data_IF_961872707208
#
_entry.id   IF_961872707208
#
_cell.length_a   1.000
_cell.length_b   1.000
_cell.length_c   1.000
_cell.angle_alpha   90.00
_cell.angle_beta   90.00
_cell.angle_gamma   90.00
#
_symmetry.space_group_name_H-M   'P 1'
#
loop_
_entity.id
_entity.type
_entity.pdbx_description
1 polymer ?
#
# COMPACT_ATOMS: atom_id res chain seq x y z
N UNK A 1 -7.75 9.95 5.88
CA UNK A 1 -6.30 9.12 6.57
C UNK A 1 -5.32 10.22 6.33
N UNK A 2 -5.87 11.37 8.05
CA UNK A 2 -4.79 12.86 7.51
C UNK A 2 -3.49 12.41 7.79
N UNK A 3 -2.86 11.57 8.64
CA UNK A 3 -1.64 11.08 9.32
C UNK A 3 -1.05 9.71 8.86
N UNK A 4 -1.92 9.34 7.89
CA UNK A 4 -0.82 8.53 6.59
C UNK A 4 0.30 8.90 6.18
N UNK A 5 0.31 10.36 5.74
CA UNK A 5 1.08 10.30 4.32
C UNK A 5 2.63 10.73 4.57
N UNK A 6 2.56 10.84 5.99
CA UNK A 6 4.34 11.10 6.44
C UNK A 6 5.08 9.69 6.82
N UNK A 7 4.04 8.68 6.86
CA UNK A 7 4.84 7.17 7.41
C UNK A 7 4.89 6.47 6.07
N UNK A 8 3.96 6.93 5.03
CA UNK A 8 4.08 6.49 3.84
C UNK A 8 5.27 6.69 3.18
N UNK A 9 5.76 8.02 3.33
CA UNK A 9 7.20 8.35 2.64
C UNK A 9 8.20 8.33 3.39
N UNK A 10 7.92 8.14 4.72
CA UNK A 10 9.47 7.67 5.45
C UNK A 10 9.54 6.48 5.16
N UNK A 11 8.80 5.14 4.90
CA UNK A 11 9.12 4.13 5.16
C UNK A 11 9.09 3.32 6.08
N UNK A 12 8.72 3.87 6.96
CA UNK A 12 8.42 3.13 8.39
C UNK A 12 6.51 2.93 8.08
N UNK A 13 6.14 1.98 7.74
CA UNK A 13 5.40 1.50 6.86
C UNK A 13 4.26 0.51 8.22
N UNK A 14 4.96 -0.36 9.10
CA UNK A 14 4.78 -1.01 9.94
C UNK A 14 4.03 0.21 11.13
N UNK A 15 4.26 1.35 11.31
CA UNK A 15 3.33 2.82 12.04
C UNK A 15 1.90 3.04 10.95
N UNK A 16 1.97 2.06 10.09
CA UNK A 16 0.49 2.34 9.29
C UNK A 16 -0.83 1.22 10.21
N UNK A 17 0.36 0.48 11.00
CA UNK A 17 -1.00 -0.60 12.03
C UNK A 17 -2.03 -0.54 12.59
N UNK A 18 -1.83 0.90 13.34
CA UNK A 18 -3.09 1.23 13.86
C UNK A 18 -4.01 2.03 13.06
N UNK A 19 -3.69 2.45 12.09
CA UNK A 19 -4.30 2.97 11.13
C UNK A 19 -4.92 1.96 10.40
N UNK A 20 -4.91 0.32 10.04
CA UNK A 20 -5.19 -0.50 8.89
C UNK A 20 -5.56 -1.67 10.46
N UNK A 21 -5.53 -1.57 11.01
CA UNK A 21 -6.45 -2.43 12.27
C UNK A 21 -7.16 -2.12 12.51
N UNK A 22 -8.22 -2.17 11.75
CA UNK A 22 -9.59 -1.14 12.05
C UNK A 22 -10.94 -2.62 11.65
N UNK A 23 -11.64 -2.39 12.36
CA UNK A 23 -12.91 -2.55 11.75
C UNK A 23 -13.53 -2.70 9.85
N UNK A 24 -12.65 -1.56 9.70
CA UNK A 24 -12.89 -1.33 8.11
C UNK A 24 -11.53 -1.62 7.52
N UNK A 25 -10.96 -2.11 7.77
CA UNK A 25 -9.44 -2.91 7.09
C UNK A 25 -9.34 -2.87 5.56
N UNK A 26 -10.70 -4.02 4.83
CA UNK A 26 -10.95 -4.00 3.80
C UNK A 26 -10.88 -2.60 3.06
N UNK A 27 -11.64 -1.83 3.59
CA UNK A 27 -11.79 -0.26 3.05
C UNK A 27 -10.64 -0.03 2.96
N UNK A 28 -9.79 0.13 4.37
CA UNK A 28 -8.72 1.16 4.19
C UNK A 28 -7.61 0.51 3.20
N UNK A 29 -7.46 -0.58 3.49
CA UNK A 29 -6.65 -1.67 2.13
C UNK A 29 -7.04 -1.07 0.38
N UNK A 30 -8.27 -0.87 0.56
CA UNK A 30 -8.92 -0.24 -0.72
C UNK A 30 -8.22 1.05 -0.78
N UNK A 31 -7.93 1.70 -0.03
CA UNK A 31 -7.56 3.26 -0.25
C UNK A 31 -6.31 3.33 -0.41
N UNK A 32 -5.75 2.56 0.47
CA UNK A 32 -4.04 2.49 0.21
C UNK A 32 -3.35 1.97 -1.19
N UNK A 33 -4.02 0.99 -1.83
CA UNK A 33 -4.28 0.68 -3.18
C UNK A 33 -4.82 1.59 -4.23
N UNK A 34 -5.63 2.23 -3.87
CA UNK A 34 -5.71 3.44 -4.72
C UNK A 34 -5.06 4.74 -4.91
N UNK A 35 -4.30 4.65 -3.72
CA UNK A 35 -3.08 5.46 -3.79
C UNK A 35 -2.02 5.34 -4.77
N UNK A 36 -1.51 4.01 -4.21
CA UNK A 36 -0.20 3.54 -4.78
C UNK A 36 -0.51 3.18 -6.21
N UNK A 37 -1.62 2.59 -6.69
CA UNK A 37 -2.10 2.98 -8.25
C UNK A 37 -2.05 4.26 -8.77
N UNK A 38 -2.74 5.32 -8.53
CA UNK A 38 -2.84 6.94 -8.65
C UNK A 38 -1.13 7.15 -8.50
N UNK A 39 -0.23 6.52 -7.61
CA UNK A 39 1.17 7.40 -7.91
C UNK A 39 1.75 6.59 -8.84
N UNK A 40 1.34 5.48 -9.38
CA UNK A 40 2.03 5.03 -10.58
C UNK A 40 1.45 5.33 -11.79
N UNK A 41 0.56 6.30 -11.66
CA UNK A 41 -0.61 6.66 -12.97
C UNK A 41 0.78 8.53 -12.91
N UNK A 42 0.93 9.08 -11.80
CA UNK A 42 1.78 9.78 -11.95
C UNK A 42 2.89 9.90 -12.99
N UNK A 43 3.54 8.62 -12.39
CA UNK A 43 5.01 8.05 -13.24
C UNK A 43 4.92 8.13 -14.62
N UNK A 44 3.83 7.51 -15.05
CA UNK A 44 3.16 7.50 -16.06
C UNK A 44 3.16 9.18 -17.00
N UNK A 45 2.84 10.03 -16.36
CA UNK A 45 2.12 11.20 -16.70
C UNK A 45 0.94 11.28 -16.78
N UNK A 46 0.32 10.70 -16.15
CA UNK A 46 -1.94 10.63 -15.98
C UNK A 46 -1.69 11.61 -15.11
N UNK A 47 -2.97 12.48 -15.40
CA UNK A 47 -3.20 13.72 -14.39
C UNK A 47 -5.34 12.78 -14.00
N UNK A 48 -5.66 12.01 -14.47
CA UNK A 48 -6.63 11.34 -13.91
C UNK A 48 -6.37 10.67 -12.83
N UNK A 49 -6.81 10.58 -11.67
CA UNK A 49 -6.55 10.01 -10.24
C UNK A 49 -7.47 9.97 -9.62
N UNK A 50 -7.89 8.86 -8.86
CA UNK A 50 -9.10 8.87 -7.84
C UNK A 50 -8.90 9.18 -6.98
N UNK A 51 -7.61 9.78 -6.03
CA UNK A 51 -7.29 10.41 -4.54
C UNK A 51 -6.65 12.19 -5.21
N UNK A 52 -7.74 12.68 -6.04
CA UNK A 52 -7.15 14.41 -6.49
C UNK A 52 -6.83 15.35 -5.14
N UNK A 53 -7.52 14.85 -4.23
CA UNK A 53 -7.42 15.38 -2.67
C UNK A 53 -5.88 15.49 -1.87
N UNK A 54 -5.74 14.46 -2.57
CA UNK A 54 -3.96 14.05 -1.81
C UNK A 54 -2.87 14.12 -2.76
N UNK A 55 -2.97 15.20 -3.61
CA UNK A 55 -1.93 15.04 -4.95
C UNK A 55 -0.64 15.24 -4.04
N UNK A 56 -0.38 16.34 -3.19
CA UNK A 56 0.81 16.10 -3.07
C UNK A 56 1.39 14.83 -2.33
N UNK A 57 0.91 13.79 -1.54
CA UNK A 57 1.59 12.42 -1.64
C UNK A 57 1.57 12.02 -2.40
N UNK A 58 0.74 11.89 -3.47
CA UNK A 58 0.80 11.26 -4.81
C UNK A 58 2.01 11.53 -5.45
N UNK A 59 2.55 12.99 -5.53
CA UNK A 59 3.87 13.15 -5.94
C UNK A 59 5.25 12.88 -5.53
N UNK A 60 5.13 12.85 -4.06
CA UNK A 60 6.02 12.12 -3.13
C UNK A 60 5.98 10.91 -3.13
N UNK A 61 4.98 10.09 -3.26
CA UNK A 61 4.73 8.04 -3.61
C UNK A 61 5.39 8.11 -4.79
N UNK A 62 4.95 8.70 -6.10
CA UNK A 62 5.58 8.63 -7.47
C UNK A 62 7.22 9.03 -7.41
N UNK A 63 7.67 9.78 -6.79
CA UNK A 63 9.32 10.18 -6.75
C UNK A 63 10.00 9.45 -5.66
N UNK A 64 9.64 9.26 -4.54
CA UNK A 64 10.03 7.80 -3.79
C UNK A 64 10.17 6.55 -3.74
N UNK A 65 8.96 6.18 -4.91
CA UNK A 65 9.35 4.54 -4.78
C UNK A 65 9.01 4.05 -6.36
N UNK A 66 10.09 3.49 -6.96
CA UNK A 66 10.21 2.76 -8.25
C UNK A 66 8.92 2.23 -8.29
N UNK A 67 8.40 2.98 -9.54
CA UNK A 67 7.10 1.74 -9.97
C UNK A 67 7.14 -0.02 -10.15
N UNK A 68 8.27 -0.68 -9.86
CA UNK A 68 8.38 -2.27 -9.84
C UNK A 68 7.34 -2.31 -8.13
N UNK A 69 7.96 -1.34 -7.35
CA UNK A 69 7.87 -1.53 -6.09
C UNK A 69 6.38 -1.15 -5.63
N UNK A 70 5.66 -0.16 -6.21
CA UNK A 70 4.24 0.84 -6.19
C UNK A 70 3.68 -0.71 -6.46
N UNK A 71 4.01 -1.01 -7.82
CA UNK A 71 2.65 -2.22 -8.35
C UNK A 71 3.25 -3.27 -7.44
N UNK A 72 4.38 -3.96 -6.89
CA UNK A 72 4.01 -5.40 -6.21
C UNK A 72 3.64 -5.07 -4.71
N UNK A 73 3.43 -3.91 -3.69
CA UNK A 73 2.70 -3.60 -3.01
C UNK A 73 1.47 -3.55 -3.07
N UNK A 74 0.64 -2.85 -4.15
CA UNK A 74 -0.35 -2.25 -4.74
C UNK A 74 -1.00 -4.12 -4.64
N UNK A 75 -0.23 -5.04 -5.54
CA UNK A 75 -0.95 -6.20 -5.93
C UNK A 75 -1.22 -6.82 -4.59
N UNK A 76 -0.09 -7.13 -3.67
CA UNK A 76 0.23 -7.60 -1.85
C UNK A 76 -1.28 -7.01 -1.44
N UNK A 77 -1.40 -5.33 -0.99
CA UNK A 77 -2.22 -4.81 -0.71
C UNK A 77 -3.44 -5.80 -0.84
N UNK A 78 -4.15 -5.80 -2.29
CA UNK A 78 -5.24 -5.96 -2.43
C UNK A 78 -5.38 -7.44 -2.72
N UNK A 79 -4.40 -8.66 -2.33
CA UNK A 79 -4.67 -10.10 -1.93
C UNK A 79 -4.68 -9.95 -0.61
N UNK A 80 -4.57 -8.99 0.65
CA UNK A 80 -4.46 -9.18 1.83
C UNK A 80 -5.91 -8.39 2.25
N UNK A 81 -6.54 -7.63 1.58
CA UNK A 81 -8.21 -7.34 1.37
C UNK A 81 -8.98 -8.34 1.18
N UNK A 82 -8.15 -9.49 -0.08
CA UNK A 82 -9.27 -10.34 -0.37
C UNK A 82 -9.26 -11.70 0.79
N UNK A 83 -8.09 -11.45 1.31
CA UNK A 83 -8.19 -12.31 2.73
C UNK A 83 -8.82 -12.61 3.78
N UNK A 84 -8.61 -10.64 3.75
CA UNK A 84 -9.18 -10.56 4.82
C UNK A 84 -11.15 -10.22 4.67
N UNK A 85 -11.66 -10.74 3.50
CA UNK A 85 -13.01 -10.38 3.48
C UNK A 85 -13.36 -12.15 3.27
N UNK A 86 -12.92 -13.02 2.62
CA UNK A 86 -12.53 -14.32 2.16
C UNK A 86 -12.47 -15.30 3.76
N UNK A 87 -11.80 -14.77 4.35
CA UNK A 87 -11.05 -16.14 5.11
C UNK A 87 -11.48 -15.98 6.95
N UNK A 88 -12.53 -17.18 6.78
CA UNK A 88 -13.37 -16.63 8.00
C UNK A 88 -12.35 -16.81 9.07
N UNK A 89 -12.32 -16.34 10.63
CA UNK A 89 -11.65 -16.22 11.24
C UNK A 89 -9.96 -16.39 11.44
N UNK A 90 -9.71 -15.50 10.37
CA UNK A 90 -8.12 -15.21 10.06
C UNK A 90 -7.92 -13.77 11.08
N UNK A 91 -6.75 -14.36 11.70
CA UNK A 91 -6.25 -12.88 12.60
C UNK A 91 -5.77 -11.71 12.09
N UNK A 92 -6.87 -10.90 12.35
CA UNK A 92 -6.37 -9.25 11.18
C UNK A 92 -5.29 -8.71 11.70
N UNK A 93 -4.87 -9.02 12.72
CA UNK A 93 -3.95 -8.09 13.50
C UNK A 93 -2.85 -8.68 12.72
N UNK A 94 -2.68 -9.93 13.62
CA UNK A 94 -1.22 -10.91 12.91
C UNK A 94 -1.29 -10.55 11.13
N UNK A 95 -2.09 -10.42 10.37
CA UNK A 95 -2.20 -10.74 8.88
C UNK A 95 -1.85 -9.24 8.55
N UNK A 96 -2.16 -8.58 9.28
CA UNK A 96 -1.74 -7.23 8.72
C UNK A 96 -0.31 -6.26 8.59
N UNK A 97 0.30 -7.37 10.23
CA UNK A 97 1.48 -6.77 10.53
C UNK A 97 2.45 -7.71 9.98
N UNK A 98 2.33 -8.87 9.53
CA UNK A 98 2.92 -9.72 8.29
C UNK A 98 2.95 -9.09 7.00
N UNK A 99 2.12 -8.46 6.93
CA UNK A 99 1.85 -7.78 5.18
C UNK A 99 3.01 -6.37 5.67
N UNK A 100 2.82 -6.03 6.50
CA UNK A 100 3.47 -4.71 6.94
C UNK A 100 4.83 -4.35 6.56
N UNK A 101 5.36 -5.36 7.21
CA UNK A 101 6.83 -5.96 7.42
C UNK A 101 7.29 -6.40 6.44
N UNK A 102 6.43 -7.04 5.14
CA UNK A 102 7.08 -7.43 4.07
C UNK A 102 6.97 -6.75 3.25
N UNK A 103 5.96 -4.99 3.20
CA UNK A 103 6.17 -4.01 2.23
C UNK A 103 6.94 -3.54 2.74
N UNK A 104 7.81 -3.02 3.93
CA UNK A 104 9.00 -2.35 4.13
C UNK A 104 10.12 -3.09 3.29
N UNK A 105 9.99 -4.55 3.73
CA UNK A 105 11.17 -5.51 2.71
C UNK A 105 11.41 -5.09 1.81
N UNK A 106 10.00 -4.97 0.85
CA UNK A 106 10.63 -4.81 -0.59
C UNK A 106 11.05 -3.38 -0.85
N UNK A 107 10.52 -2.72 0.45
CA UNK A 107 11.68 -0.94 0.46
C UNK A 107 13.42 -1.42 0.05
N UNK A 108 13.32 -2.26 0.61
CA UNK A 108 15.32 -2.19 0.45
C UNK A 108 15.83 -2.24 -0.40
N UNK A 109 17.04 -1.83 -0.81
CA UNK A 109 17.58 -1.76 -2.18
C UNK A 109 18.35 -3.44 -2.23
N UNK A 110 17.83 -3.77 -3.44
CA UNK A 110 18.40 -5.60 -3.58
C UNK A 110 17.63 -6.39 -3.68
N UNK A 111 16.28 -6.19 -2.52
CA UNK A 111 15.38 -7.14 -2.86
C UNK A 111 14.76 -7.51 -3.70
N UNK A 112 14.48 -8.95 -3.88
CA UNK A 112 13.35 -9.71 -4.88
C UNK A 112 11.88 -9.12 -4.87
N UNK A 113 11.07 -8.58 -5.46
CA UNK A 113 9.84 -8.48 -5.77
C UNK A 113 9.05 -9.71 -6.17
N UNK A 114 8.03 -9.87 -5.42
CA UNK A 114 7.28 -11.04 -6.36
C UNK A 114 6.59 -10.75 -7.12
N UNK A 115 7.03 -12.21 -8.20
CA UNK A 115 6.37 -11.82 -9.45
C UNK A 115 4.94 -12.42 -9.23
N UNK A 116 4.35 -11.71 -10.28
CA UNK A 116 2.91 -12.29 -9.94
C UNK A 116 2.86 -13.78 -10.75
N UNK A 117 2.07 -15.00 -10.21
CA UNK A 117 2.52 -15.78 -11.11
C UNK A 117 0.48 -16.76 -11.56
N UNK A 118 0.22 -17.08 -12.40
CA UNK A 118 -1.09 -17.25 -12.47
C UNK A 118 -1.54 -18.48 -12.10
#
# INVERSE_FOLDING_TARGET
MSGAGATLASGDWLALLPILNHEQAAVRLHWLASLLVDAQKRQQGITLVSNPDVWPLLEQLAHSLPAARLQAIAHDVCTCREQLLNVVGVNRELLLTERLLRWEHYLQPGTVLPVSHL
#
